data_IF_233346454354
#
_entry.id   IF_233346454354
#
_cell.length_a   1.000
_cell.length_b   1.000
_cell.length_c   1.000
_cell.angle_alpha   90.00
_cell.angle_beta   90.00
_cell.angle_gamma   90.00
#
_symmetry.space_group_name_H-M   'P 1'
#
loop_
_entity.id
_entity.type
_entity.pdbx_description
1 polymer ?
#
# COMPACT_ATOMS: atom_id res chain seq x y z
N UNK A 1 25.71 6.05 55.89
CA UNK A 1 26.09 8.09 56.06
C UNK A 1 25.97 8.43 54.11
N UNK A 2 24.58 8.65 53.68
CA UNK A 2 24.39 9.32 52.99
C UNK A 2 24.53 11.04 52.61
N UNK A 3 25.34 11.05 52.13
CA UNK A 3 25.78 12.50 51.88
C UNK A 3 24.95 13.25 50.94
N UNK A 4 23.76 13.73 51.07
CA UNK A 4 23.63 14.93 49.74
C UNK A 4 24.31 15.96 49.88
N UNK A 5 24.70 15.94 48.59
CA UNK A 5 25.52 17.05 48.12
C UNK A 5 24.84 18.64 48.70
N UNK A 6 25.54 19.12 48.83
CA UNK A 6 24.84 20.56 49.37
C UNK A 6 24.19 21.81 48.19
N UNK A 7 24.47 21.22 46.99
CA UNK A 7 23.80 21.97 46.07
C UNK A 7 22.09 22.01 45.94
N UNK A 8 21.90 20.14 46.26
CA UNK A 8 20.68 19.95 46.22
C UNK A 8 19.97 20.01 47.46
N UNK A 9 20.21 20.56 48.45
CA UNK A 9 19.62 21.57 49.88
C UNK A 9 19.13 22.87 49.40
N UNK A 10 19.33 23.13 48.40
CA UNK A 10 18.96 24.55 47.66
C UNK A 10 17.72 24.65 47.13
N UNK A 11 16.35 24.98 47.58
CA UNK A 11 15.08 25.08 46.69
C UNK A 11 15.29 25.66 45.62
N UNK A 12 15.71 26.50 45.30
CA UNK A 12 15.83 27.13 43.68
C UNK A 12 16.38 25.65 43.03
N UNK A 13 17.43 25.20 43.19
CA UNK A 13 18.02 24.33 42.39
C UNK A 13 17.28 23.43 42.46
N UNK A 14 16.59 22.67 43.33
CA UNK A 14 15.76 21.38 43.02
C UNK A 14 14.50 21.99 42.46
N UNK A 15 14.09 23.53 42.79
CA UNK A 15 12.57 23.83 41.38
C UNK A 15 13.17 23.77 39.59
N UNK A 16 14.49 24.25 39.71
CA UNK A 16 15.04 24.16 38.46
C UNK A 16 15.43 23.11 37.83
N UNK A 17 15.42 21.97 38.89
CA UNK A 17 15.93 20.43 38.27
C UNK A 17 14.22 19.82 37.95
N UNK A 18 13.60 20.65 38.88
CA UNK A 18 12.18 19.76 39.03
C UNK A 18 11.56 20.40 38.00
N UNK A 19 11.79 21.57 37.14
CA UNK A 19 11.03 22.34 35.82
C UNK A 19 11.94 22.24 34.76
N UNK A 20 13.12 21.43 35.18
CA UNK A 20 13.86 20.94 33.72
C UNK A 20 13.67 19.50 33.57
N UNK A 21 13.62 18.73 34.77
CA UNK A 21 12.94 17.69 34.30
C UNK A 21 11.33 17.60 33.81
N UNK A 22 10.77 18.38 33.90
CA UNK A 22 8.89 18.76 33.73
C UNK A 22 9.15 19.13 32.29
N UNK A 23 10.34 20.24 31.97
CA UNK A 23 10.27 20.64 30.01
C UNK A 23 11.07 19.35 29.59
N UNK A 24 11.58 18.56 29.97
CA UNK A 24 12.33 17.50 29.41
C UNK A 24 11.36 16.25 29.11
N UNK A 25 10.44 16.13 30.55
CA UNK A 25 9.69 15.04 30.22
C UNK A 25 8.17 15.36 29.50
N UNK A 26 8.15 16.53 30.27
CA UNK A 26 6.49 16.68 29.69
C UNK A 26 6.17 17.35 27.96
N UNK A 27 7.63 18.06 27.43
CA UNK A 27 7.65 18.88 26.15
C UNK A 27 8.02 18.51 25.34
N UNK A 28 9.07 17.11 25.66
CA UNK A 28 10.13 16.19 24.99
C UNK A 28 9.47 15.34 24.51
N UNK A 29 8.66 14.50 24.70
CA UNK A 29 8.03 13.08 24.68
C UNK A 29 7.61 13.02 23.22
N UNK A 30 7.32 13.41 21.94
CA UNK A 30 6.83 13.47 21.26
C UNK A 30 7.09 12.14 19.98
N UNK A 31 8.63 11.57 21.14
CA UNK A 31 9.10 10.29 20.31
C UNK A 31 8.43 9.27 19.85
N UNK A 32 7.23 9.13 20.20
CA UNK A 32 6.11 8.25 19.82
C UNK A 32 5.75 8.65 18.62
N UNK A 33 4.91 9.85 18.90
CA UNK A 33 4.49 10.67 17.62
C UNK A 33 5.27 10.64 16.42
N UNK A 34 6.48 11.15 16.51
CA UNK A 34 7.66 11.16 15.61
C UNK A 34 7.72 9.95 14.94
N UNK A 35 7.71 8.70 15.90
CA UNK A 35 7.95 7.35 15.21
C UNK A 35 6.46 6.82 14.47
N UNK A 36 5.34 7.17 14.74
CA UNK A 36 4.26 6.83 13.75
C UNK A 36 3.80 7.63 12.91
N UNK A 37 4.31 8.96 12.62
CA UNK A 37 4.65 9.90 11.41
C UNK A 37 5.33 9.29 10.56
N UNK A 38 6.66 8.88 10.93
CA UNK A 38 7.32 8.20 10.12
C UNK A 38 7.19 7.22 9.39
N UNK A 39 6.22 6.29 10.08
CA UNK A 39 5.37 4.89 9.42
C UNK A 39 4.65 5.34 8.62
N UNK A 40 3.78 6.27 8.98
CA UNK A 40 2.91 7.32 8.17
C UNK A 40 3.89 7.29 7.10
N UNK A 41 4.52 7.82 6.68
CA UNK A 41 5.10 8.65 5.60
C UNK A 41 5.63 7.41 4.73
N UNK A 42 6.51 6.38 5.60
CA UNK A 42 6.94 5.49 4.83
C UNK A 42 5.79 4.14 4.09
N UNK A 43 4.50 4.01 4.59
CA UNK A 43 3.12 3.56 3.87
C UNK A 43 2.60 4.55 2.69
N UNK A 44 2.65 5.82 3.22
CA UNK A 44 2.29 6.49 1.73
C UNK A 44 3.37 6.27 0.88
N UNK A 45 4.30 6.23 0.67
CA UNK A 45 6.03 6.00 -0.03
C UNK A 45 5.44 4.92 -0.78
N UNK A 46 5.54 3.90 0.25
CA UNK A 46 5.22 2.59 -0.54
C UNK A 46 4.11 2.58 -1.73
N UNK A 47 2.82 2.81 -1.15
CA UNK A 47 1.72 3.11 -1.83
C UNK A 47 2.26 3.70 -3.28
N UNK A 48 2.81 5.21 -3.39
CA UNK A 48 3.34 5.57 -4.12
C UNK A 48 3.98 4.48 -5.22
N UNK A 49 4.69 4.09 -4.92
CA UNK A 49 6.14 3.14 -5.65
C UNK A 49 5.11 1.89 -6.16
N UNK A 50 4.12 1.15 -5.23
CA UNK A 50 3.53 0.61 -5.75
C UNK A 50 2.76 0.67 -7.18
N UNK A 51 2.18 1.99 -6.54
CA UNK A 51 1.07 2.47 -8.14
C UNK A 51 1.80 3.42 -9.60
N UNK A 52 2.96 3.40 -8.83
CA UNK A 52 3.88 3.64 -10.50
C UNK A 52 4.63 2.74 -11.05
N UNK A 53 4.90 1.82 -10.38
CA UNK A 53 5.78 0.28 -11.05
C UNK A 53 3.77 -0.46 -11.72
N UNK A 54 2.75 -0.51 -10.94
CA UNK A 54 2.11 -0.97 -11.77
C UNK A 54 1.28 -0.35 -13.27
N UNK A 55 1.50 1.60 -12.82
CA UNK A 55 1.30 2.01 -14.24
C UNK A 55 2.00 1.95 -15.08
N UNK A 56 3.60 1.87 -15.14
CA UNK A 56 4.32 1.14 -16.24
C UNK A 56 3.74 0.00 -16.50
N UNK A 57 3.70 -1.09 -15.48
CA UNK A 57 3.65 -2.08 -16.55
C UNK A 57 1.77 -1.94 -17.15
N UNK A 58 0.79 -1.30 -16.84
CA UNK A 58 0.31 -1.35 -17.76
C UNK A 58 0.16 -0.35 -18.80
N UNK A 59 0.90 0.76 -18.99
CA UNK A 59 1.33 1.32 -20.24
C UNK A 59 1.79 0.55 -20.98
N UNK A 60 2.87 -0.18 -20.57
CA UNK A 60 3.72 -1.17 -21.60
C UNK A 60 2.19 -2.14 -22.27
N UNK A 61 1.67 -2.80 -21.46
CA UNK A 61 0.42 -3.90 -21.89
C UNK A 61 -0.57 -2.93 -22.74
N UNK A 62 -0.63 -1.57 -22.42
CA UNK A 62 -1.47 -0.99 -23.51
C UNK A 62 -0.85 -0.57 -24.67
N UNK A 63 0.33 -0.37 -24.80
CA UNK A 63 1.57 -0.13 -25.59
C UNK A 63 1.10 -1.46 -26.78
N UNK A 64 1.59 -2.57 -25.84
CA UNK A 64 1.55 -3.78 -26.65
C UNK A 64 0.33 -3.70 -27.09
N UNK A 65 -0.83 -3.80 -26.79
CA UNK A 65 -2.04 -3.99 -27.23
C UNK A 65 -2.33 -3.16 -28.48
N UNK A 66 -1.74 -1.69 -28.51
CA UNK A 66 -1.78 -0.52 -29.82
C UNK A 66 -1.15 -1.36 -30.58
N UNK A 67 -0.23 -1.68 -30.13
CA UNK A 67 1.19 -1.66 -31.40
C UNK A 67 0.51 -2.37 -32.21
N UNK A 68 -0.41 -3.86 -32.27
CA UNK A 68 -0.45 -4.77 -33.12
C UNK A 68 -2.52 -4.58 -33.04
N UNK A 69 -3.11 -4.76 -34.19
CA UNK A 69 -4.80 -4.83 -34.21
C UNK A 69 -5.13 -6.73 -33.74
N UNK A 70 -4.13 -7.24 -33.93
CA UNK A 70 -4.24 -8.31 -33.78
C UNK A 70 -4.45 -9.25 -32.34
N UNK A 71 -3.27 -8.09 -31.99
CA UNK A 71 -3.34 -8.45 -29.96
C UNK A 71 -4.47 -7.95 -29.73
N UNK A 72 -4.83 -6.73 -30.19
CA UNK A 72 -6.39 -6.01 -29.54
C UNK A 72 -7.29 -6.87 -29.79
N UNK A 73 -7.58 -7.73 -30.85
CA UNK A 73 -8.93 -8.56 -31.58
C UNK A 73 -8.66 -9.57 -30.26
N UNK A 74 -7.85 -10.28 -30.30
CA UNK A 74 -7.57 -11.38 -29.21
C UNK A 74 -7.56 -11.02 -27.61
N UNK A 75 -7.36 -10.09 -27.73
CA UNK A 75 -8.13 -9.41 -26.35
C UNK A 75 -9.25 -9.23 -26.01
N UNK A 76 -9.90 -8.41 -26.85
CA UNK A 76 -11.43 -8.52 -27.06
C UNK A 76 -12.26 -9.21 -26.65
N UNK A 77 -11.72 -10.34 -27.85
CA UNK A 77 -12.73 -12.04 -28.16
C UNK A 77 -12.30 -12.82 -26.70
N UNK A 78 -10.97 -12.87 -26.19
CA UNK A 78 -10.95 -13.57 -24.58
C UNK A 78 -11.32 -12.84 -23.70
N UNK A 79 -11.10 -11.54 -23.44
CA UNK A 79 -11.68 -11.01 -22.02
C UNK A 79 -12.88 -10.60 -22.25
N UNK A 80 -13.53 -9.63 -23.43
CA UNK A 80 -14.69 -9.44 -23.09
C UNK A 80 -15.95 -10.00 -24.44
N UNK A 81 -15.31 -11.21 -24.57
CA UNK A 81 -16.35 -11.82 -25.87
C UNK A 81 -16.75 -11.18 -26.98
N UNK A 82 -16.11 -9.81 -26.98
CA UNK A 82 -16.42 -9.26 -28.35
C UNK A 82 -17.04 -10.22 -29.87
N UNK A 83 -17.70 -9.65 -30.17
CA UNK A 83 -17.59 -10.67 -31.69
C UNK A 83 -18.32 -9.60 -32.99
N UNK A 84 -18.14 -9.97 -34.41
CA UNK A 84 -18.24 -9.06 -35.50
C UNK A 84 -19.57 -9.12 -35.32
N UNK A 85 -20.55 -8.17 -36.29
CA UNK A 85 -21.87 -7.91 -36.34
C UNK A 85 -21.62 -9.64 -37.81
N UNK A 86 -22.80 -10.25 -37.47
CA UNK A 86 -23.03 -11.51 -38.31
C UNK A 86 -21.93 -13.16 -37.63
N UNK A 87 -21.35 -12.76 -36.40
CA UNK A 87 -20.59 -14.04 -36.17
C UNK A 87 -21.10 -14.57 -34.66
N UNK A 88 -21.66 -16.14 -34.73
CA UNK A 88 -22.64 -16.62 -33.51
C UNK A 88 -21.23 -17.45 -32.98
N UNK A 89 -20.97 -17.00 -31.79
CA UNK A 89 -19.89 -17.25 -30.40
C UNK A 89 -21.00 -18.80 -29.64
N UNK A 90 -20.65 -20.06 -30.29
CA UNK A 90 -21.01 -20.83 -29.15
C UNK A 90 -19.96 -21.05 -28.31
N UNK A 91 -20.24 -21.06 -27.07
CA UNK A 91 -19.67 -21.64 -25.31
C UNK A 91 -19.69 -23.32 -25.35
N UNK A 92 -19.05 -23.60 -26.02
CA UNK A 92 -19.48 -25.51 -25.41
C UNK A 92 -18.58 -25.42 -24.56
N UNK A 93 -19.62 -26.16 -23.22
CA UNK A 93 -19.58 -26.73 -22.06
C UNK A 93 -18.79 -27.76 -22.56
N UNK A 94 -18.09 -28.56 -21.73
CA UNK A 94 -17.44 -30.07 -22.08
C UNK A 94 -18.32 -30.66 -21.80
N UNK A 95 -18.98 -31.84 -21.99
CA UNK A 95 -20.08 -32.96 -22.32
C UNK A 95 -19.59 -33.64 -21.22
N UNK A 96 -20.75 -33.40 -20.08
CA UNK A 96 -20.04 -34.65 -19.23
C UNK A 96 -20.91 -36.03 -19.38
N UNK A 97 -20.40 -36.64 -18.88
CA UNK A 97 -20.10 -37.91 -19.64
C UNK A 97 -21.61 -38.60 -19.26
N UNK A 98 -22.43 -38.15 -18.50
CA UNK A 98 -24.19 -38.96 -17.85
C UNK A 98 -24.74 -38.43 -19.28
N UNK A 99 -24.70 -37.63 -20.13
CA UNK A 99 -25.62 -37.05 -20.93
C UNK A 99 -25.80 -37.65 -22.37
N UNK A 100 -24.63 -38.44 -22.39
CA UNK A 100 -24.13 -39.20 -23.65
C UNK A 100 -25.41 -40.45 -24.07
N UNK A 101 -25.99 -40.87 -23.05
CA UNK A 101 -27.32 -41.79 -23.35
C UNK A 101 -28.85 -41.46 -23.79
N UNK A 102 -28.75 -40.00 -24.24
CA UNK A 102 -30.29 -39.39 -24.27
C UNK A 102 -30.53 -39.01 -25.34
N UNK A 103 -29.84 -39.20 -25.93
CA UNK A 103 -30.39 -38.64 -28.10
C UNK A 103 -31.10 -39.20 -28.46
#
# INVERSE_FOLDING_TARGET
MHRIPSFLRNKYVLAGLLFGVWMLFLDSNNLRIQWELDQEVRALEDGVRYYRSELEKTQKRLKELESDPAQLEKFARETYWMRRPGEEVLLVEPLDPEDSDTL
#
